data_IF_005025189997
#
_entry.id   IF_005025189997
#
_cell.length_a   1.000
_cell.length_b   1.000
_cell.length_c   1.000
_cell.angle_alpha   90.00
_cell.angle_beta   90.00
_cell.angle_gamma   90.00
#
_symmetry.space_group_name_H-M   'P 1'
#
loop_
_entity.id
_entity.type
_entity.pdbx_description
1 polymer ?
#
# COMPACT_ATOMS: atom_id res chain seq x y z
N UNK A 1 -6.95 -19.63 14.01
CA UNK A 1 -6.01 -18.59 14.77
C UNK A 1 -5.57 -17.55 14.25
N UNK A 2 -4.87 -17.42 12.88
CA UNK A 2 -3.95 -16.15 12.08
C UNK A 2 -5.33 -15.34 11.85
N UNK A 3 -6.16 -15.65 11.37
CA UNK A 3 -7.49 -15.19 11.06
C UNK A 3 -7.76 -14.41 11.84
N UNK A 4 -7.97 -14.91 12.86
CA UNK A 4 -8.73 -13.65 14.36
C UNK A 4 -7.68 -12.70 14.55
N UNK A 5 -6.69 -12.92 14.96
CA UNK A 5 -5.37 -11.80 15.04
C UNK A 5 -5.46 -11.10 13.81
N UNK A 6 -5.22 -11.64 12.64
CA UNK A 6 -4.65 -10.94 11.75
C UNK A 6 -5.98 -9.28 11.53
N UNK A 7 -7.26 -10.42 11.71
CA UNK A 7 -8.33 -8.88 12.11
C UNK A 7 -8.54 -8.38 12.90
N UNK A 8 -8.06 -8.58 14.40
CA UNK A 8 -8.03 -7.65 15.60
C UNK A 8 -7.05 -6.91 15.36
N UNK A 9 -5.69 -7.03 14.51
CA UNK A 9 -4.22 -6.12 14.94
C UNK A 9 -4.65 -5.24 13.45
N UNK A 10 -5.82 -5.59 11.76
CA UNK A 10 -5.74 -4.52 10.95
C UNK A 10 -6.53 -3.61 11.55
N UNK A 11 -8.07 -4.05 12.35
CA UNK A 11 -8.63 -2.80 13.05
C UNK A 11 -7.65 -1.68 13.91
N UNK A 12 -7.32 -2.73 14.52
CA UNK A 12 -6.19 -1.75 15.67
C UNK A 12 -5.42 -0.57 15.39
N UNK A 13 -4.69 -1.08 14.27
CA UNK A 13 -3.46 -0.60 13.28
C UNK A 13 -3.85 0.56 12.32
N UNK A 14 -4.82 -0.11 11.48
CA UNK A 14 -6.12 1.14 11.34
C UNK A 14 -6.66 2.15 12.08
N UNK A 15 -7.04 1.69 13.28
CA UNK A 15 -7.44 3.20 14.19
C UNK A 15 -6.32 3.85 14.61
N UNK A 16 -5.40 3.38 15.04
CA UNK A 16 -3.99 3.74 15.17
C UNK A 16 -3.28 4.63 14.64
N UNK A 17 -3.27 4.06 13.31
CA UNK A 17 -2.15 4.61 12.10
C UNK A 17 -2.71 5.65 11.30
N UNK A 18 -4.71 5.70 11.75
CA UNK A 18 -5.37 6.42 10.65
C UNK A 18 -4.64 8.10 10.59
N UNK A 19 -4.55 8.85 11.82
CA UNK A 19 -3.94 10.19 11.68
C UNK A 19 -2.81 10.14 10.49
N UNK A 20 -2.04 8.93 10.38
CA UNK A 20 -0.67 9.24 9.98
C UNK A 20 -1.22 9.08 8.38
N UNK A 21 -2.17 8.06 8.28
CA UNK A 21 -2.51 7.22 7.09
C UNK A 21 -3.36 8.85 6.20
N UNK A 22 -3.82 9.70 7.00
CA UNK A 22 -4.56 10.94 6.41
C UNK A 22 -3.86 11.92 6.01
N UNK A 23 -2.65 11.87 7.18
CA UNK A 23 -1.42 13.71 6.37
C UNK A 23 -0.76 12.65 5.60
N UNK A 24 -0.62 11.08 4.88
CA UNK A 24 0.20 10.57 4.06
C UNK A 24 -0.45 10.89 2.62
N UNK A 25 -2.10 10.79 2.97
CA UNK A 25 -3.02 11.10 1.77
C UNK A 25 -2.87 12.64 1.36
N UNK A 26 -3.04 13.63 2.52
CA UNK A 26 -3.04 14.99 1.98
C UNK A 26 -1.69 15.13 1.31
N UNK A 27 -0.40 14.69 1.95
CA UNK A 27 0.48 14.71 1.29
C UNK A 27 0.90 13.71 -0.07
N UNK A 28 0.34 13.60 -0.75
CA UNK A 28 0.55 12.51 -1.55
C UNK A 28 -0.65 13.29 -3.08
N UNK A 29 -1.91 13.62 -2.69
CA UNK A 29 -2.25 14.64 -3.31
C UNK A 29 -1.77 16.05 -3.78
N UNK A 30 -0.51 16.76 -2.92
CA UNK A 30 -0.11 17.73 -3.63
C UNK A 30 1.19 17.51 -4.33
N UNK A 31 1.35 15.97 -4.02
CA UNK A 31 2.98 15.00 -4.89
C UNK A 31 2.29 14.57 -5.87
N UNK A 32 1.25 14.08 -6.07
CA UNK A 32 1.09 13.00 -7.66
C UNK A 32 -0.73 13.09 -7.89
N UNK A 33 -0.81 14.30 -7.36
CA UNK A 33 -2.54 13.97 -7.36
C UNK A 33 -3.24 13.26 -7.52
N UNK A 34 -2.67 11.70 -6.86
CA UNK A 34 -3.55 10.05 -6.63
C UNK A 34 -2.81 9.64 -5.69
N UNK A 35 -2.88 10.17 -4.59
CA UNK A 35 -2.04 9.55 -3.27
C UNK A 35 -2.61 7.69 -3.24
N UNK A 36 -3.67 7.21 -3.89
CA UNK A 36 -3.56 5.67 -3.64
C UNK A 36 -3.11 5.42 -4.82
N UNK A 37 -2.41 3.94 -4.90
CA UNK A 37 -1.99 3.03 -6.07
C UNK A 37 -2.78 1.61 -6.30
N UNK A 38 -3.10 0.74 -6.69
CA UNK A 38 -4.08 0.05 -6.46
C UNK A 38 -3.31 -0.72 -7.63
N UNK A 39 -3.18 -2.15 -6.70
CA UNK A 39 -2.00 -3.14 -8.18
C UNK A 39 -3.07 -4.66 -7.91
N UNK A 40 -3.26 -5.23 -8.69
CA UNK A 40 -4.04 -6.86 -8.90
C UNK A 40 -2.40 -7.77 -8.73
N UNK A 41 -2.54 -8.50 -7.60
CA UNK A 41 -1.82 -9.53 -7.04
C UNK A 41 -2.46 -11.13 -6.91
N UNK A 42 -1.51 -11.69 -7.44
CA UNK A 42 -2.07 -13.26 -7.19
C UNK A 42 -2.00 -13.43 -5.50
N UNK A 43 -3.27 -13.67 -4.77
CA UNK A 43 -3.28 -14.38 -3.48
C UNK A 43 -3.69 -16.06 -3.36
N UNK A 44 -4.47 -15.92 -2.23
CA UNK A 44 -4.57 -17.31 -1.76
C UNK A 44 -5.29 -18.03 -2.67
N UNK A 45 -5.01 -19.35 -3.03
CA UNK A 45 -5.68 -20.35 -4.08
C UNK A 45 -5.78 -19.56 -5.89
N UNK A 46 -4.35 -18.76 -6.01
CA UNK A 46 -4.48 -18.10 -6.95
C UNK A 46 -5.34 -17.18 -7.73
N UNK A 47 -6.31 -16.39 -6.44
CA UNK A 47 -7.36 -15.84 -6.81
C UNK A 47 -6.73 -14.66 -6.66
N UNK A 48 -6.74 -13.66 -7.81
CA UNK A 48 -6.56 -11.99 -7.99
C UNK A 48 -7.43 -11.69 -6.74
N UNK A 49 -6.50 -10.29 -6.16
CA UNK A 49 -6.81 -9.87 -5.33
C UNK A 49 -6.18 -7.71 -5.40
N UNK A 50 -6.78 -6.92 -5.28
CA UNK A 50 -6.73 -5.46 -5.80
C UNK A 50 -5.45 -5.34 -4.29
N UNK A 51 -4.24 -5.49 -4.59
CA UNK A 51 -3.65 -4.48 -3.27
C UNK A 51 -3.47 -3.00 -3.13
N UNK A 52 -3.74 -2.64 -2.41
CA UNK A 52 -3.74 -1.24 -2.45
C UNK A 52 -2.64 -1.07 -1.20
N UNK A 53 -2.05 0.75 -1.84
CA UNK A 53 -0.99 1.16 -1.18
C UNK A 53 -0.54 2.84 -1.42
N UNK A 54 -0.43 3.40 -0.63
CA UNK A 54 0.38 4.78 -0.53
C UNK A 54 1.34 4.65 -1.97
N UNK A 55 0.51 6.06 -3.12
CA UNK A 55 1.55 6.05 -4.56
C UNK A 55 2.86 6.19 -4.40
N UNK A 56 3.85 5.94 -4.76
CA UNK A 56 5.68 6.23 -4.43
C UNK A 56 6.07 6.64 -6.26
N UNK A 57 5.26 6.98 -6.63
CA UNK A 57 6.10 7.07 -8.39
C UNK A 57 4.93 7.72 -9.27
N UNK A 58 5.27 8.51 -9.87
CA UNK A 58 4.59 9.87 -10.89
C UNK A 58 3.12 8.59 -11.71
N UNK A 59 2.02 9.42 -11.76
CA UNK A 59 1.06 9.01 -12.49
C UNK A 59 1.42 8.46 -13.91
N UNK A 60 1.92 8.97 -14.39
CA UNK A 60 2.22 8.91 -15.91
C UNK A 60 3.14 8.15 -15.67
N UNK A 61 3.78 7.34 -15.04
CA UNK A 61 4.90 6.35 -15.54
C UNK A 61 3.84 4.75 -15.87
N UNK A 62 4.98 4.11 -17.02
CA UNK A 62 4.44 3.01 -17.21
C UNK A 62 4.56 2.00 -16.60
N UNK A 63 3.31 1.28 -16.24
CA UNK A 63 3.30 0.23 -15.36
C UNK A 63 4.26 -1.19 -15.68
N UNK A 64 5.53 -0.79 -15.76
CA UNK A 64 6.55 -1.45 -15.96
C UNK A 64 7.03 -2.39 -14.94
N UNK A 65 7.71 -3.43 -14.25
CA UNK A 65 8.43 -4.37 -13.51
C UNK A 65 9.04 -3.35 -13.12
N UNK A 66 9.27 -2.81 -11.82
CA UNK A 66 9.75 -2.40 -10.69
C UNK A 66 11.41 -1.84 -10.90
N UNK A 67 12.09 -3.03 -11.63
CA UNK A 67 13.78 -3.41 -11.93
C UNK A 67 13.51 -2.39 -13.88
N UNK A 68 12.76 -1.91 -14.22
CA UNK A 68 12.36 -1.48 -15.61
C UNK A 68 11.95 -0.23 -15.53
N UNK A 69 11.62 0.37 -14.75
CA UNK A 69 10.77 1.43 -14.21
C UNK A 69 11.78 2.08 -13.85
N UNK A 70 11.82 3.70 -14.62
CA UNK A 70 12.61 4.74 -14.32
C UNK A 70 13.03 4.74 -12.76
N UNK A 71 14.07 5.18 -12.48
CA UNK A 71 14.29 5.54 -11.10
C UNK A 71 13.87 7.18 -10.74
N UNK A 72 14.13 7.58 -11.64
CA UNK A 72 13.73 9.08 -12.21
C UNK A 72 11.97 9.30 -11.57
N UNK A 73 11.35 8.08 -11.89
CA UNK A 73 9.87 8.09 -11.30
C UNK A 73 9.38 8.43 -10.11
N UNK A 74 10.25 8.14 -9.12
CA UNK A 74 9.77 7.70 -7.51
C UNK A 74 10.27 9.64 -7.28
N UNK A 75 9.12 9.68 -6.65
CA UNK A 75 9.13 11.40 -5.49
C UNK A 75 9.63 11.04 -4.87
N UNK A 76 10.18 12.44 -3.73
CA UNK A 76 11.18 12.55 -2.97
C UNK A 76 10.06 12.21 -1.73
N UNK A 77 8.74 12.25 -1.62
CA UNK A 77 7.82 11.86 -0.43
C UNK A 77 7.30 10.33 -0.64
N UNK A 78 7.89 9.44 -2.33
CA UNK A 78 7.58 8.32 -2.34
C UNK A 78 9.12 7.39 -2.49
N UNK A 79 9.74 8.26 -2.08
CA UNK A 79 11.22 7.42 -1.51
C UNK A 79 11.50 7.37 -0.21
N UNK A 80 10.44 8.59 0.56
CA UNK A 80 11.10 8.01 2.08
C UNK A 80 9.65 6.87 2.36
N UNK A 81 8.52 7.30 1.74
CA UNK A 81 7.86 6.21 2.16
C UNK A 81 8.20 4.91 2.02
N UNK A 82 8.85 4.37 0.56
CA UNK A 82 9.46 2.99 0.33
C UNK A 82 10.21 2.36 1.40
N UNK A 83 10.93 3.57 1.96
CA UNK A 83 12.45 3.25 2.80
C UNK A 83 11.87 2.83 4.43
N UNK A 84 11.07 3.51 4.54
CA UNK A 84 9.91 3.57 5.95
C UNK A 84 8.75 2.46 5.95
N UNK A 85 8.53 1.94 4.64
CA UNK A 85 7.25 0.98 4.57
C UNK A 85 5.84 1.38 4.89
N UNK A 86 6.01 2.92 4.79
CA UNK A 86 4.58 3.22 5.75
C UNK A 86 3.84 3.47 3.68
N UNK A 87 4.57 3.12 2.62
CA UNK A 87 3.45 3.08 1.10
C UNK A 87 2.65 2.14 1.67
N UNK A 88 3.10 0.59 2.71
CA UNK A 88 2.28 -0.43 2.56
C UNK A 88 1.13 -0.81 3.66
N UNK A 89 0.91 0.97 4.33
CA UNK A 89 -0.21 0.55 5.55
C UNK A 89 -1.28 0.76 4.54
N UNK A 90 -1.81 0.83 3.80
CA UNK A 90 -3.26 0.69 3.27
C UNK A 90 -3.56 -0.56 3.12
N UNK A 91 -2.37 -1.82 2.96
CA UNK A 91 -2.69 -2.96 2.51
C UNK A 91 -3.60 -3.39 4.16
N UNK A 92 -3.29 -3.39 5.18
CA UNK A 92 -4.06 -3.65 6.44
C UNK A 92 -5.75 -3.40 5.57
N UNK A 93 -5.88 -2.77 5.11
CA UNK A 93 -7.42 -2.84 4.59
C UNK A 93 -7.57 -4.18 3.93
N UNK A 94 -6.92 -4.98 2.72
CA UNK A 94 -6.56 -6.01 2.45
C UNK A 94 -6.08 -6.81 3.37
N UNK A 95 -5.43 -6.72 4.35
CA UNK A 95 -5.76 -7.87 5.42
C UNK A 95 -7.06 -8.33 6.54
N UNK A 96 -7.36 -6.54 6.73
CA UNK A 96 -9.01 -7.03 7.32
C UNK A 96 -10.34 -7.23 6.34
N UNK A 97 -10.16 -7.28 5.11
CA UNK A 97 -11.14 -8.23 3.88
C UNK A 97 -10.62 -8.88 3.43
N UNK A 98 -9.61 -9.56 4.35
CA UNK A 98 -9.35 -10.94 3.90
C UNK A 98 -8.28 -11.70 2.84
N UNK A 99 -8.51 -10.42 1.86
CA UNK A 99 -7.31 -10.59 0.70
C UNK A 99 -5.67 -11.12 1.15
N UNK A 100 -5.27 -10.80 2.41
CA UNK A 100 -3.91 -11.07 2.54
C UNK A 100 -3.74 -11.27 4.43
N UNK A 101 -2.58 -12.10 4.68
CA UNK A 101 -2.50 -11.95 6.00
C UNK A 101 -1.06 -11.47 6.44
N UNK A 102 -1.48 -10.86 7.65
CA UNK A 102 -0.31 -10.14 8.62
C UNK A 102 0.88 -10.40 8.38
N UNK A 103 0.91 -11.69 8.22
CA UNK A 103 1.90 -12.91 8.43
C UNK A 103 1.99 -14.37 7.49
N UNK A 104 2.12 -14.05 5.96
CA UNK A 104 2.24 -15.36 5.12
C UNK A 104 2.99 -15.36 3.58
N UNK A 105 3.14 -15.73 2.82
CA UNK A 105 3.51 -15.75 1.70
C UNK A 105 2.33 -15.52 0.68
#
# INVERSE_FOLDING_TARGET
MIRLLDFALSILGLLILSPVMLLIFILGIFDTGSPIFIQCRVGRLQRPFNLIKFRTMNVKTDSVATHLADASAITPLGRFLRQTKIDELPQLWNVLLGDMSLVGP
#
